data_IF_949724856753
#
_entry.id   IF_949724856753
#
_cell.length_a   1.000
_cell.length_b   1.000
_cell.length_c   1.000
_cell.angle_alpha   90.00
_cell.angle_beta   90.00
_cell.angle_gamma   90.00
#
_symmetry.space_group_name_H-M   'P 1'
#
loop_
_entity.id
_entity.type
_entity.pdbx_description
1 polymer ?
#
# COMPACT_ATOMS: atom_id res chain seq x y z
N UNK A 1 51.91 -13.30 -30.78
CA UNK A 1 51.95 -12.26 -29.82
C UNK A 1 50.35 -11.36 -29.20
N UNK A 2 50.06 -11.74 -28.12
CA UNK A 2 48.53 -10.91 -27.76
C UNK A 2 49.04 -9.29 -27.07
N UNK A 3 48.51 -8.19 -27.86
CA UNK A 3 48.30 -7.09 -27.56
C UNK A 3 47.64 -7.08 -26.28
N UNK A 4 48.28 -6.19 -25.43
CA UNK A 4 47.76 -5.64 -24.13
C UNK A 4 46.59 -4.77 -24.70
N UNK A 5 46.23 -4.06 -25.62
CA UNK A 5 44.64 -3.66 -26.38
C UNK A 5 43.74 -4.35 -26.18
N UNK A 6 44.72 -6.00 -26.66
CA UNK A 6 42.86 -6.94 -26.59
C UNK A 6 42.49 -7.32 -25.34
N UNK A 7 43.72 -7.55 -24.41
CA UNK A 7 43.13 -7.94 -22.97
C UNK A 7 42.52 -6.82 -22.19
N UNK A 8 42.99 -5.57 -22.47
CA UNK A 8 41.97 -4.63 -22.21
C UNK A 8 40.53 -4.46 -22.93
N UNK A 9 40.39 -4.94 -24.04
CA UNK A 9 38.77 -4.69 -24.53
C UNK A 9 37.99 -6.06 -23.89
N UNK A 10 38.53 -6.96 -23.86
CA UNK A 10 38.30 -8.47 -23.01
C UNK A 10 38.23 -8.13 -21.72
N UNK A 11 38.81 -7.40 -20.63
CA UNK A 11 38.52 -7.00 -19.04
C UNK A 11 36.88 -6.51 -19.29
N UNK A 12 37.15 -4.97 -19.92
CA UNK A 12 36.01 -4.36 -20.11
C UNK A 12 34.56 -4.98 -21.09
N UNK A 13 34.73 -6.04 -21.95
CA UNK A 13 33.29 -6.98 -22.11
C UNK A 13 33.13 -7.85 -20.78
N UNK A 14 34.00 -8.42 -19.93
CA UNK A 14 33.76 -9.29 -18.65
C UNK A 14 33.11 -8.24 -17.97
N UNK A 15 33.51 -7.29 -17.65
CA UNK A 15 33.04 -6.30 -16.40
C UNK A 15 31.51 -5.29 -16.64
N UNK A 16 31.42 -5.67 -18.34
CA UNK A 16 29.92 -4.69 -18.48
C UNK A 16 28.93 -6.22 -18.34
N UNK A 17 29.37 -7.56 -18.93
CA UNK A 17 28.72 -8.98 -18.64
C UNK A 17 28.31 -8.91 -17.85
N UNK A 18 28.79 -8.46 -16.31
CA UNK A 18 29.15 -8.72 -14.75
C UNK A 18 28.02 -7.83 -14.56
N UNK A 19 28.08 -6.44 -15.06
CA UNK A 19 27.05 -5.64 -14.28
C UNK A 19 25.55 -5.82 -15.07
N UNK A 20 25.86 -6.33 -15.98
CA UNK A 20 24.03 -6.57 -16.77
C UNK A 20 23.60 -8.24 -16.12
N UNK A 21 24.51 -8.83 -15.43
CA UNK A 21 24.10 -10.10 -14.83
C UNK A 21 23.90 -9.52 -13.43
N UNK A 22 24.42 -8.87 -12.77
CA UNK A 22 23.95 -8.34 -11.32
C UNK A 22 22.82 -7.35 -11.47
N UNK A 23 22.57 -6.54 -12.27
CA UNK A 23 21.40 -5.77 -13.05
C UNK A 23 20.07 -7.03 -12.79
N UNK A 24 19.79 -7.64 -13.97
CA UNK A 24 19.17 -8.30 -14.17
C UNK A 24 18.66 -9.78 -13.14
N UNK A 25 19.76 -9.42 -12.00
CA UNK A 25 19.68 -10.53 -10.73
C UNK A 25 18.70 -9.40 -9.98
N UNK A 26 19.15 -8.25 -9.90
CA UNK A 26 18.51 -7.46 -8.80
C UNK A 26 16.64 -7.14 -9.27
N UNK A 27 16.88 -7.12 -10.73
CA UNK A 27 15.19 -7.43 -11.03
C UNK A 27 14.89 -8.26 -10.66
N UNK A 28 15.32 -9.37 -11.24
CA UNK A 28 14.67 -10.77 -11.37
C UNK A 28 14.39 -10.93 -9.70
N UNK A 29 14.88 -10.59 -8.66
CA UNK A 29 14.79 -10.55 -7.00
C UNK A 29 13.40 -9.67 -7.15
N UNK A 30 13.61 -8.81 -7.15
CA UNK A 30 12.40 -7.48 -6.98
C UNK A 30 10.92 -8.07 -7.67
N UNK A 31 11.52 -8.74 -9.10
CA UNK A 31 10.06 -9.10 -9.72
C UNK A 31 9.16 -10.17 -8.91
N UNK A 32 10.35 -11.47 -8.15
CA UNK A 32 9.74 -12.20 -7.36
C UNK A 32 9.29 -11.75 -5.94
N UNK A 33 9.67 -10.93 -5.47
CA UNK A 33 9.01 -10.43 -4.51
C UNK A 33 8.07 -9.69 -4.43
N UNK A 34 7.81 -9.14 -5.44
CA UNK A 34 6.23 -8.01 -6.06
C UNK A 34 5.72 -9.73 -6.27
N UNK A 35 5.64 -10.53 -7.31
CA UNK A 35 4.87 -11.44 -7.65
C UNK A 35 4.25 -12.13 -5.84
N UNK A 36 5.08 -12.51 -5.66
CA UNK A 36 5.25 -12.54 -3.92
C UNK A 36 3.97 -12.48 -3.20
N UNK A 37 4.10 -11.18 -2.83
CA UNK A 37 2.93 -10.17 -2.32
C UNK A 37 1.84 -10.01 -2.91
N UNK A 38 1.97 -10.01 -4.56
CA UNK A 38 0.75 -9.76 -5.23
C UNK A 38 -0.18 -11.24 -5.33
N UNK A 39 0.47 -12.29 -4.70
CA UNK A 39 -0.27 -13.70 -4.56
C UNK A 39 -0.82 -14.07 -3.37
N UNK A 40 -0.61 -12.64 -2.33
CA UNK A 40 -0.88 -12.88 -1.11
C UNK A 40 -2.50 -13.09 -0.93
N UNK A 41 -3.27 -13.53 -0.19
CA UNK A 41 -4.49 -13.27 -0.28
C UNK A 41 -5.02 -11.69 0.57
N UNK A 42 -4.31 -11.52 1.68
CA UNK A 42 -4.56 -10.29 1.59
C UNK A 42 -4.14 -9.37 1.02
N UNK A 43 -3.38 -9.20 0.53
CA UNK A 43 -3.03 -7.99 -0.73
C UNK A 43 -4.45 -8.31 -2.19
N UNK A 44 -4.51 -9.27 -2.25
CA UNK A 44 -5.74 -9.42 -3.04
C UNK A 44 -7.05 -9.18 -2.37
N UNK A 45 -7.14 -9.06 -1.05
CA UNK A 45 -8.27 -8.70 -0.71
C UNK A 45 -8.66 -6.97 -0.50
N UNK A 46 -7.11 -6.24 -0.51
CA UNK A 46 -6.76 -5.18 -0.04
C UNK A 46 -6.87 -4.28 -1.42
N UNK A 47 -6.48 -4.85 -2.37
CA UNK A 47 -6.51 -4.07 -4.04
C UNK A 47 -8.24 -4.42 -3.75
N UNK A 48 -8.69 -4.98 -3.85
CA UNK A 48 -9.79 -5.31 -4.30
C UNK A 48 -10.74 -4.55 -3.32
N UNK A 49 -10.78 -4.40 -2.56
CA UNK A 49 -11.18 -3.17 -1.71
C UNK A 49 -11.35 -1.96 -1.88
N UNK A 50 -9.74 -1.48 -2.14
CA UNK A 50 -9.29 0.02 -2.44
C UNK A 50 -9.97 0.46 -3.94
N UNK A 51 -9.58 -0.77 -4.46
CA UNK A 51 -9.30 0.14 -5.82
C UNK A 51 -10.25 -0.14 -6.67
N UNK A 52 -11.01 -1.44 -6.37
CA UNK A 52 -12.60 -1.71 -6.74
C UNK A 52 -14.04 -1.49 -6.42
N UNK A 53 -13.61 -1.24 -4.95
CA UNK A 53 -14.44 -0.81 -3.64
C UNK A 53 -15.58 -2.60 -3.86
N UNK A 54 -14.91 -3.63 -3.55
CA UNK A 54 -15.28 -4.70 -3.40
C UNK A 54 -15.73 -5.28 -2.13
N UNK A 55 -16.60 -5.97 -1.84
CA UNK A 55 -17.25 -6.51 -0.56
C UNK A 55 -17.38 -7.89 -0.22
N UNK A 56 -17.06 -8.44 0.77
CA UNK A 56 -17.78 -9.91 1.28
C UNK A 56 -18.90 -9.94 0.86
N UNK A 57 -20.08 -11.50 0.65
CA UNK A 57 -21.21 -11.31 0.84
C UNK A 57 -21.56 -10.83 1.85
N UNK A 58 -22.93 -9.99 2.36
CA UNK A 58 -23.18 -9.61 3.93
C UNK A 58 -22.66 -8.16 4.42
N UNK A 59 -21.35 -7.65 3.52
CA UNK A 59 -20.97 -6.49 4.11
C UNK A 59 -21.55 -5.35 2.97
N UNK A 60 -22.17 -4.50 3.48
CA UNK A 60 -22.41 -3.15 3.01
C UNK A 60 -20.59 -1.99 2.25
N UNK A 61 -21.51 -1.85 1.35
CA UNK A 61 -19.88 -0.30 0.88
C UNK A 61 -20.48 0.73 0.89
N UNK A 62 -20.17 1.64 1.80
CA UNK A 62 -20.81 3.20 2.43
C UNK A 62 -19.82 3.92 1.34
N UNK A 63 -19.81 4.58 0.56
CA UNK A 63 -19.10 5.81 0.42
C UNK A 63 -19.62 7.30 0.68
N UNK A 64 -18.07 7.58 1.33
CA UNK A 64 -18.68 8.91 2.35
C UNK A 64 -18.06 10.23 1.45
N UNK A 65 -19.22 11.24 1.13
CA UNK A 65 -18.48 12.52 0.08
C UNK A 65 -17.54 13.07 0.98
N UNK A 66 -16.47 13.75 1.18
CA UNK A 66 -15.29 14.29 1.37
C UNK A 66 -15.97 15.64 2.08
N UNK A 67 -16.94 16.44 1.35
CA UNK A 67 -17.56 17.39 2.17
C UNK A 67 -18.16 17.20 3.00
N UNK A 68 -18.67 16.11 3.46
CA UNK A 68 -19.25 15.46 4.66
C UNK A 68 -18.29 15.17 5.60
N UNK A 69 -16.94 14.76 5.92
CA UNK A 69 -16.31 14.77 6.38
C UNK A 69 -15.73 16.23 7.22
N UNK A 70 -15.78 17.12 6.59
CA UNK A 70 -14.97 18.35 6.92
C UNK A 70 -16.19 19.19 8.04
N UNK A 71 -17.72 18.70 8.08
CA UNK A 71 -18.78 19.25 8.78
C UNK A 71 -18.88 18.87 10.38
N UNK A 72 -17.90 17.68 10.59
CA UNK A 72 -18.20 17.01 12.15
C UNK A 72 -17.22 17.79 12.95
N UNK A 73 -16.50 18.60 12.66
CA UNK A 73 -15.88 19.54 14.17
C UNK A 73 -16.96 20.44 14.32
N UNK A 74 -18.21 20.91 13.82
CA UNK A 74 -19.31 21.71 14.68
C UNK A 74 -18.82 21.15 16.23
N UNK A 75 -18.30 22.31 16.80
CA UNK A 75 -18.02 21.87 18.81
C UNK A 75 -19.34 21.68 19.02
N UNK A 76 -20.03 20.08 19.41
CA UNK A 76 -21.16 19.62 19.95
C UNK A 76 -20.76 20.24 21.46
N UNK A 77 -21.66 21.33 21.64
CA UNK A 77 -21.41 21.86 23.03
C UNK A 77 -21.31 20.44 24.08
N UNK A 78 -20.29 20.68 24.44
CA UNK A 78 -20.22 19.14 25.89
C UNK A 78 -21.39 19.59 26.75
N UNK A 79 -22.35 18.91 27.09
CA UNK A 79 -23.32 19.22 27.84
C UNK A 79 -22.80 19.24 29.24
N UNK A 80 -22.60 20.38 30.39
CA UNK A 80 -21.79 20.29 31.55
C UNK A 80 -22.83 19.58 32.48
N UNK A 81 -23.60 18.94 32.43
CA UNK A 81 -24.54 18.56 33.54
C UNK A 81 -24.18 17.33 33.64
N UNK A 82 -24.08 16.73 35.17
CA UNK A 82 -23.58 15.29 35.15
C UNK A 82 -24.69 14.39 35.10
N UNK A 83 -24.24 13.19 34.91
CA UNK A 83 -24.17 12.08 33.41
C UNK A 83 -25.98 11.68 34.63
N UNK A 84 -26.03 11.71 35.84
CA UNK A 84 -27.34 11.24 36.30
C UNK A 84 -28.49 12.49 35.83
N UNK A 85 -28.04 13.45 35.46
CA UNK A 85 -29.48 14.81 35.21
C UNK A 85 -29.60 14.04 33.54
N UNK A 86 -28.47 13.78 32.48
CA UNK A 86 -28.93 13.09 31.29
C UNK A 86 -30.05 11.70 31.51
N UNK A 87 -29.72 11.15 32.19
CA UNK A 87 -30.41 10.15 32.04
C UNK A 87 -31.77 10.23 32.80
N UNK A 88 -32.06 11.14 33.35
CA UNK A 88 -33.36 11.51 34.43
C UNK A 88 -34.16 11.99 32.89
N UNK A 89 -33.78 13.70 32.40
CA UNK A 89 -34.54 14.32 31.39
C UNK A 89 -34.90 13.00 29.74
N UNK A 90 -34.10 11.41 29.99
CA UNK A 90 -34.50 10.65 29.05
C UNK A 90 -35.30 9.77 29.00
N UNK A 91 -36.17 9.89 31.09
CA UNK A 91 -37.00 8.73 31.01
C UNK A 91 -38.28 9.22 31.92
N UNK A 92 -38.31 10.67 32.51
CA UNK A 92 -39.21 11.47 32.82
C UNK A 92 -38.95 12.90 32.31
#
# INVERSE_FOLDING_TARGET
MRSIYDLWKKQDLITVGQMDLEMERRQNLELRKKLSQAKNPQFIEEEARNKLLLVKPGEENVLIPHDLSSTQSSSKKTDARPNWRKWWDLFF
#
